data_IF_491327861652
#
_entry.id   IF_491327861652
#
_cell.length_a   1.000
_cell.length_b   1.000
_cell.length_c   1.000
_cell.angle_alpha   90.00
_cell.angle_beta   90.00
_cell.angle_gamma   90.00
#
_symmetry.space_group_name_H-M   'P 1'
#
loop_
_entity.id
_entity.type
_entity.pdbx_description
1 polymer ?
#
# COMPACT_ATOMS: atom_id res chain seq x y z
N UNK A 1 -13.45 6.27 -10.67
CA UNK A 1 -14.35 5.18 -9.45
C UNK A 1 -14.33 3.36 -9.74
N UNK A 2 -14.65 2.62 -10.55
CA UNK A 2 -15.11 1.16 -10.29
C UNK A 2 -13.46 0.93 -10.55
N UNK A 3 -12.13 1.25 -11.33
CA UNK A 3 -11.29 1.01 -11.18
C UNK A 3 -10.26 1.50 -9.75
N UNK A 4 -10.59 2.83 -9.44
CA UNK A 4 -10.25 2.94 -7.64
C UNK A 4 -11.46 2.36 -6.48
N UNK A 5 -12.01 1.74 -6.62
CA UNK A 5 -12.50 0.73 -5.87
C UNK A 5 -12.24 -0.72 -5.99
N UNK A 6 -11.80 -1.32 -6.92
CA UNK A 6 -11.02 -2.31 -7.53
C UNK A 6 -10.01 -2.62 -7.11
N UNK A 7 -9.44 -1.13 -7.11
CA UNK A 7 -7.73 -1.31 -6.90
C UNK A 7 -7.76 -1.12 -5.42
N UNK A 8 -8.83 -0.36 -4.84
CA UNK A 8 -8.59 -0.57 -3.49
C UNK A 8 -9.00 -2.02 -2.60
N UNK A 9 -9.89 -2.48 -3.10
CA UNK A 9 -10.27 -3.66 -2.89
C UNK A 9 -9.17 -4.95 -3.12
N UNK A 10 -8.22 -5.01 -3.93
CA UNK A 10 -7.19 -5.86 -3.89
C UNK A 10 -6.32 -5.69 -3.58
N UNK A 11 -6.11 -4.29 -3.38
CA UNK A 11 -4.79 -3.80 -2.34
C UNK A 11 -4.97 -4.52 -0.58
N UNK A 12 -6.25 -4.16 -0.26
CA UNK A 12 -7.22 -4.91 0.83
C UNK A 12 -6.44 -6.63 0.69
N UNK A 13 -6.68 -7.14 0.19
CA UNK A 13 -6.45 -8.67 -0.39
C UNK A 13 -5.59 -8.97 0.12
N UNK A 14 -4.48 -7.73 -0.79
CA UNK A 14 -2.84 -8.39 -0.51
C UNK A 14 -2.59 -7.78 0.59
N UNK A 15 -2.96 -6.98 1.38
CA UNK A 15 -2.65 -6.43 2.80
C UNK A 15 -3.10 -7.92 4.01
N UNK A 16 -4.19 -8.54 3.82
CA UNK A 16 -4.56 -9.34 4.09
C UNK A 16 -3.78 -10.80 3.95
N UNK A 17 -3.40 -11.01 2.49
CA UNK A 17 -2.55 -12.34 2.42
C UNK A 17 -1.15 -12.32 3.56
N UNK A 18 -0.62 -10.32 3.04
CA UNK A 18 0.62 -10.05 3.86
C UNK A 18 0.74 -10.60 5.14
N UNK A 19 -0.72 -10.03 6.15
CA UNK A 19 -0.91 -9.98 7.25
C UNK A 19 -1.19 -11.18 7.67
N UNK A 20 -1.66 -12.78 6.99
CA UNK A 20 -1.47 -13.91 7.33
C UNK A 20 -0.25 -14.51 6.91
N UNK A 21 0.76 -13.72 6.20
CA UNK A 21 2.22 -14.49 5.89
C UNK A 21 1.90 -15.27 5.02
N UNK A 22 0.78 -15.08 3.96
CA UNK A 22 0.86 -15.85 2.86
C UNK A 22 1.86 -15.34 1.62
N UNK A 23 2.67 -16.55 1.20
CA UNK A 23 3.83 -16.27 0.14
C UNK A 23 3.09 -15.34 -1.47
N UNK A 24 1.86 -15.43 -1.30
CA UNK A 24 1.25 -15.05 -3.19
C UNK A 24 1.69 -14.01 -3.34
N UNK A 25 1.88 -12.72 -2.90
CA UNK A 25 2.05 -11.79 -3.25
C UNK A 25 3.26 -11.12 -2.96
N UNK A 26 4.07 -11.81 -2.34
CA UNK A 26 5.89 -11.86 -2.19
C UNK A 26 6.89 -11.93 -3.31
N UNK A 27 7.48 -10.81 -3.87
CA UNK A 27 8.81 -11.49 -4.55
C UNK A 27 9.31 -12.43 -4.20
N UNK A 28 9.39 -13.39 -5.66
CA UNK A 28 10.46 -14.76 -4.88
C UNK A 28 11.63 -14.31 -4.54
N UNK A 29 12.22 -13.46 -4.50
CA UNK A 29 13.80 -12.98 -4.02
C UNK A 29 13.97 -12.09 -2.75
N UNK A 30 12.30 -11.45 -2.35
CA UNK A 30 12.40 -10.92 -0.85
C UNK A 30 13.51 -11.63 0.26
N UNK A 31 13.31 -13.06 -0.28
CA UNK A 31 13.87 -14.17 1.12
C UNK A 31 15.52 -13.55 1.12
N UNK A 32 16.00 -13.63 -0.24
CA UNK A 32 17.19 -13.37 -0.11
C UNK A 32 17.68 -11.43 0.08
N UNK A 33 16.72 -10.81 0.63
CA UNK A 33 17.11 -9.42 0.57
C UNK A 33 16.93 -9.27 2.63
N UNK A 34 15.54 -9.88 2.98
CA UNK A 34 15.30 -9.98 4.29
C UNK A 34 16.02 -10.61 5.29
N UNK A 35 16.27 -10.33 6.60
CA UNK A 35 16.16 -11.26 7.51
C UNK A 35 15.04 -11.76 8.24
N UNK A 36 13.64 -11.34 8.24
CA UNK A 36 12.50 -11.63 9.02
C UNK A 36 11.76 -11.06 8.23
N UNK A 37 11.34 -12.49 7.02
CA UNK A 37 10.04 -12.26 6.22
C UNK A 37 8.80 -11.70 6.70
N UNK A 38 8.43 -12.97 8.02
CA UNK A 38 7.43 -12.74 8.64
C UNK A 38 6.93 -10.99 9.19
N UNK A 39 7.69 -10.59 9.76
CA UNK A 39 8.01 -9.42 10.37
C UNK A 39 8.26 -8.39 9.32
N UNK A 40 8.45 -8.46 8.69
CA UNK A 40 8.61 -7.40 7.17
C UNK A 40 6.80 -7.55 6.51
N UNK A 41 6.04 -8.93 6.06
CA UNK A 41 5.20 -9.11 5.36
C UNK A 41 4.26 -8.19 6.74
N UNK A 42 4.58 -8.64 7.85
CA UNK A 42 3.59 -7.78 8.92
C UNK A 42 3.73 -5.92 8.71
N UNK A 43 4.41 -5.65 8.66
CA UNK A 43 4.85 -4.45 8.00
C UNK A 43 4.48 -4.02 6.96
N UNK A 44 4.31 -4.12 5.88
CA UNK A 44 3.99 -4.24 4.56
C UNK A 44 2.51 -3.75 4.55
N UNK A 45 1.70 -5.10 5.55
CA UNK A 45 0.01 -5.09 5.33
C UNK A 45 -0.41 -3.63 5.52
N UNK A 46 -0.05 -2.88 6.93
CA UNK A 46 -0.31 -1.40 7.14
C UNK A 46 -0.36 -0.73 5.98
N UNK A 47 0.83 -0.35 4.80
CA UNK A 47 0.91 0.19 4.07
C UNK A 47 0.28 0.23 2.92
N UNK A 48 -0.21 -1.83 2.61
CA UNK A 48 -1.22 -2.22 1.69
C UNK A 48 -2.65 -1.47 1.99
N UNK A 49 -3.43 -1.45 3.45
CA UNK A 49 -4.57 -1.36 3.74
C UNK A 49 -4.75 0.05 3.88
N UNK A 50 -3.76 1.03 3.87
CA UNK A 50 -4.00 2.73 4.16
C UNK A 50 -4.10 2.27 2.53
N UNK A 51 -3.29 2.25 1.64
CA UNK A 51 -3.43 2.63 0.09
C UNK A 51 -4.58 2.13 -0.20
N UNK A 52 -5.50 0.81 0.23
CA UNK A 52 -6.54 0.60 -0.18
C UNK A 52 -7.66 1.79 0.40
N UNK A 53 -7.84 1.53 0.93
CA UNK A 53 -8.27 2.51 2.22
C UNK A 53 -8.47 3.79 1.35
N UNK A 54 -7.15 4.52 0.85
CA UNK A 54 -7.20 5.81 0.14
C UNK A 54 -7.67 5.47 -0.93
N UNK A 55 -7.68 4.36 -1.64
CA UNK A 55 -7.97 4.18 -3.21
C UNK A 55 -9.84 4.19 -3.41
N UNK A 56 -10.58 3.63 -2.09
CA UNK A 56 -11.69 3.13 -1.50
C UNK A 56 -12.63 4.82 -1.85
N UNK A 57 -11.68 5.99 -0.52
CA UNK A 57 -12.56 6.58 0.24
C UNK A 57 -12.33 7.71 -1.15
N UNK A 58 -11.23 8.12 -2.33
CA UNK A 58 -11.19 8.94 -2.95
C UNK A 58 -11.77 8.58 -3.98
N UNK A 59 -12.01 7.22 -4.51
CA UNK A 59 -13.11 7.46 -5.66
C UNK A 59 -14.51 7.10 -5.15
N UNK A 60 -15.00 7.60 -4.15
CA UNK A 60 -16.19 7.80 -3.31
C UNK A 60 -16.26 9.32 -3.46
N UNK A 61 -15.19 9.62 -2.71
CA UNK A 61 -14.94 11.73 -2.99
C UNK A 61 -15.23 11.77 -4.29
N UNK A 62 -14.65 11.20 -5.87
CA UNK A 62 -14.61 11.51 -6.92
C UNK A 62 -15.77 11.48 -7.41
N UNK A 63 -16.87 10.29 -7.06
CA UNK A 63 -18.13 10.11 -7.56
C UNK A 63 -19.04 11.40 -7.66
N UNK A 64 -18.46 11.40 -5.96
CA UNK A 64 -20.01 12.39 -5.30
C UNK A 64 -19.09 13.61 -6.32
N UNK A 65 -18.30 14.18 -7.01
CA UNK A 65 -17.76 15.34 -7.01
C UNK A 65 -17.71 16.71 -6.78
N UNK A 66 -17.03 16.46 -4.88
CA UNK A 66 -17.06 17.15 -4.03
C UNK A 66 -16.09 18.43 -4.23
N UNK A 67 -14.99 17.97 -4.91
CA UNK A 67 -14.00 18.92 -5.46
C UNK A 67 -13.10 19.29 -6.83
N UNK A 68 -12.69 19.79 -7.03
CA UNK A 68 -12.03 20.28 -8.48
C UNK A 68 -11.24 19.35 -8.40
N UNK A 69 -11.10 18.92 -9.78
CA UNK A 69 -9.92 17.93 -10.39
C UNK A 69 -8.57 18.27 -9.59
N UNK A 70 -8.02 19.30 -9.91
CA UNK A 70 -6.68 20.18 -9.19
C UNK A 70 -6.83 19.71 -7.32
N UNK A 71 -7.49 19.93 -6.72
CA UNK A 71 -7.88 19.78 -5.87
C UNK A 71 -7.81 18.15 -5.32
N UNK A 72 -8.68 17.63 -5.83
CA UNK A 72 -8.61 16.27 -5.79
C UNK A 72 -7.37 15.83 -5.58
N UNK A 73 -6.39 15.54 -6.78
CA UNK A 73 -5.57 15.45 -7.28
C UNK A 73 -4.09 15.68 -5.71
N UNK A 74 -4.21 17.46 -5.51
CA UNK A 74 -3.47 17.21 -4.42
C UNK A 74 -3.55 16.64 -3.39
N UNK A 75 -5.09 16.12 -2.59
CA UNK A 75 -5.32 15.94 -1.43
C UNK A 75 -4.90 14.39 -1.59
N UNK A 76 -5.09 13.40 -2.97
CA UNK A 76 -4.52 12.31 -2.97
C UNK A 76 -3.45 11.95 -3.22
N UNK A 77 -2.30 12.90 -3.59
CA UNK A 77 -0.74 13.09 -3.49
C UNK A 77 -0.60 12.79 -1.82
N UNK A 78 -1.03 13.92 -1.38
CA UNK A 78 -0.35 14.01 0.15
C UNK A 78 -1.33 13.45 1.03
N UNK A 79 -2.16 12.01 0.92
CA UNK A 79 -2.46 11.58 1.66
C UNK A 79 -1.97 9.91 0.99
N UNK A 80 -1.49 9.66 -0.19
CA UNK A 80 -0.30 8.67 -0.64
C UNK A 80 0.80 8.56 -0.05
N UNK A 81 1.36 9.44 0.56
CA UNK A 81 2.76 10.27 0.73
C UNK A 81 2.99 9.25 2.20
N UNK A 82 1.85 8.82 3.02
CA UNK A 82 1.92 7.83 4.29
C UNK A 82 2.15 7.03 4.06
N UNK A 83 0.93 5.79 3.37
CA UNK A 83 1.36 4.46 3.26
C UNK A 83 2.68 4.37 2.30
N UNK A 84 3.58 5.22 1.58
CA UNK A 84 4.77 5.34 0.88
C UNK A 84 5.84 5.01 1.93
N UNK A 85 5.57 6.11 2.68
CA UNK A 85 6.47 6.24 3.76
C UNK A 85 6.66 5.06 4.71
N UNK A 86 5.48 4.35 4.89
CA UNK A 86 5.38 3.53 5.93
C UNK A 86 6.24 1.86 5.11
N UNK A 87 6.42 1.99 3.81
CA UNK A 87 6.43 0.98 2.80
C UNK A 87 8.15 1.02 2.79
N UNK A 88 9.03 2.50 2.76
CA UNK A 88 9.93 2.25 2.38
C UNK A 88 10.47 2.60 3.90
N UNK A 89 10.06 2.93 5.16
CA UNK A 89 10.43 2.40 6.38
C UNK A 89 10.73 1.05 7.12
N UNK A 90 9.79 0.46 6.53
CA UNK A 90 9.82 -1.11 6.45
C UNK A 90 10.45 -1.82 5.71
N UNK A 91 11.11 -1.75 3.99
CA UNK A 91 12.48 -1.99 3.60
C UNK A 91 13.32 -1.51 4.12
N UNK A 92 13.76 -0.54 4.26
CA UNK A 92 15.34 0.01 5.46
C UNK A 92 15.58 -1.00 6.72
N UNK A 93 13.96 -0.97 7.06
CA UNK A 93 13.94 -1.92 8.60
C UNK A 93 14.70 -3.19 7.94
N UNK A 94 14.30 -3.77 7.38
CA UNK A 94 14.15 -5.64 7.11
C UNK A 94 15.65 -6.00 6.04
N UNK A 95 15.77 -4.87 5.27
CA UNK A 95 16.50 -5.16 3.71
C UNK A 95 17.91 -4.22 3.94
N UNK A 96 17.61 -3.26 4.91
CA UNK A 96 18.83 -2.55 5.09
C UNK A 96 18.56 -1.44 4.16
N UNK A 97 17.96 -1.23 2.88
CA UNK A 97 17.93 -0.24 1.72
C UNK A 97 16.24 0.19 1.95
N UNK A 98 15.99 1.13 1.03
CA UNK A 98 14.53 1.67 0.56
C UNK A 98 13.99 1.54 -0.22
N UNK A 99 14.98 0.67 -1.34
CA UNK A 99 14.49 -0.15 -2.24
C UNK A 99 15.24 -1.16 -2.49
N UNK A 100 14.24 -2.42 -3.13
CA UNK A 100 14.96 -3.49 -3.84
C UNK A 100 14.98 -3.52 -4.91
N UNK A 101 16.12 -3.08 -5.72
CA UNK A 101 16.59 -3.34 -6.84
C UNK A 101 17.78 -4.80 -6.95
#
# INVERSE_FOLDING_TARGET
>A
MFAQLFLGIAMIIIGVCHLLNKRLFLHKNIESFVSDVRSFQKGAALSYFLLGILFMVMGIVEKKAIFETSTFIMVYIILAIIPLTIALVNNKKHGGKYWFW
#
